data_IF_379920040397
#
_entry.id   IF_379920040397
#
_cell.length_a   1.000
_cell.length_b   1.000
_cell.length_c   1.000
_cell.angle_alpha   90.00
_cell.angle_beta   90.00
_cell.angle_gamma   90.00
#
_symmetry.space_group_name_H-M   'P 1'
#
loop_
_entity.id
_entity.type
_entity.pdbx_description
1 polymer ?
#
# COMPACT_ATOMS: atom_id res chain seq x y z
N UNK A 1 13.88 -51.21 -24.34
CA UNK A 1 15.30 -51.01 -23.95
C UNK A 1 15.60 -49.88 -24.01
N UNK A 2 15.06 -48.60 -24.41
CA UNK A 2 15.34 -47.20 -24.71
C UNK A 2 15.08 -46.28 -22.87
N UNK A 3 14.47 -46.96 -22.74
CA UNK A 3 14.14 -45.85 -21.28
C UNK A 3 14.84 -46.66 -19.86
N UNK A 4 16.05 -47.15 -19.97
CA UNK A 4 17.23 -47.64 -18.57
C UNK A 4 18.04 -46.41 -19.29
N UNK A 5 18.11 -46.07 -20.21
CA UNK A 5 19.35 -44.77 -20.21
C UNK A 5 19.41 -43.14 -19.77
N UNK A 6 17.78 -42.92 -19.29
CA UNK A 6 17.66 -41.14 -19.22
C UNK A 6 17.61 -41.05 -17.56
N UNK A 7 17.83 -42.37 -17.00
CA UNK A 7 17.91 -42.16 -15.24
C UNK A 7 19.22 -42.40 -14.76
N UNK A 8 19.85 -42.17 -15.28
CA UNK A 8 21.63 -41.94 -15.01
C UNK A 8 22.53 -41.40 -14.83
N UNK A 9 21.88 -40.82 -15.74
CA UNK A 9 22.34 -38.87 -16.19
C UNK A 9 21.94 -38.09 -15.36
N UNK A 10 20.90 -37.86 -14.48
CA UNK A 10 20.33 -36.93 -13.66
C UNK A 10 20.95 -37.42 -12.07
N UNK A 11 22.49 -38.05 -11.79
CA UNK A 11 22.76 -38.47 -10.93
C UNK A 11 24.17 -37.99 -10.30
N UNK A 12 24.95 -37.21 -11.49
CA UNK A 12 26.53 -36.95 -11.45
C UNK A 12 26.12 -35.38 -11.63
N UNK A 13 24.92 -34.48 -12.15
CA UNK A 13 24.98 -33.31 -11.90
C UNK A 13 24.83 -32.83 -10.20
N UNK A 14 24.05 -33.60 -9.73
CA UNK A 14 23.88 -33.09 -7.84
C UNK A 14 25.17 -32.91 -7.23
N UNK A 15 26.10 -33.75 -7.56
CA UNK A 15 27.69 -34.08 -6.83
C UNK A 15 28.46 -33.06 -7.10
N UNK A 16 28.02 -31.75 -7.97
CA UNK A 16 29.23 -30.90 -8.52
C UNK A 16 28.51 -29.60 -8.04
N UNK A 17 27.25 -29.62 -7.48
CA UNK A 17 26.44 -28.28 -6.61
C UNK A 17 27.61 -28.63 -5.22
N UNK A 18 28.07 -29.17 -4.41
CA UNK A 18 27.91 -29.43 -2.74
C UNK A 18 29.88 -28.89 -2.84
N UNK A 19 30.30 -28.58 -3.78
CA UNK A 19 31.85 -28.30 -2.91
C UNK A 19 32.14 -26.59 -3.44
N UNK A 20 31.45 -25.66 -3.60
CA UNK A 20 31.52 -24.25 -3.55
C UNK A 20 31.02 -23.81 -2.64
N UNK A 21 31.11 -24.03 -1.34
CA UNK A 21 30.60 -23.61 -0.02
C UNK A 21 31.91 -23.45 0.89
N UNK A 22 32.83 -23.61 0.60
CA UNK A 22 34.06 -23.36 1.39
C UNK A 22 35.05 -22.64 0.95
N UNK A 23 34.90 -21.36 0.80
CA UNK A 23 36.15 -20.29 0.61
C UNK A 23 35.87 -18.96 -0.21
N UNK A 24 34.96 -18.23 1.69
CA UNK A 24 35.25 -17.08 1.16
C UNK A 24 34.66 -16.62 2.91
N UNK A 25 35.24 -16.62 3.33
CA UNK A 25 36.57 -15.53 3.96
C UNK A 25 36.38 -14.37 4.74
N UNK A 26 36.13 -14.22 5.59
CA UNK A 26 36.80 -13.40 6.73
C UNK A 26 37.10 -12.26 6.22
N UNK A 27 36.95 -11.10 6.94
CA UNK A 27 37.55 -9.80 7.28
C UNK A 27 37.24 -9.38 8.38
N UNK A 28 38.42 -8.80 8.74
CA UNK A 28 38.34 -8.12 10.14
C UNK A 28 37.30 -7.02 10.59
N UNK A 29 37.74 -7.32 11.94
CA UNK A 29 36.94 -5.93 12.85
C UNK A 29 38.26 -4.80 13.33
N UNK A 30 37.41 -3.52 13.10
CA UNK A 30 38.64 -2.04 13.43
C UNK A 30 37.68 -1.73 14.49
N UNK A 31 38.69 -1.62 15.60
CA UNK A 31 38.40 -1.21 17.13
C UNK A 31 38.03 -0.08 16.84
N UNK A 32 37.54 1.03 17.70
CA UNK A 32 38.16 2.16 18.48
C UNK A 32 38.47 3.21 17.66
N UNK A 33 37.44 4.29 18.26
CA UNK A 33 37.73 5.57 18.81
C UNK A 33 36.53 6.52 19.07
N UNK A 34 36.35 6.33 20.46
CA UNK A 34 35.50 7.69 20.99
C UNK A 34 36.80 8.84 20.96
N UNK A 35 36.15 10.19 21.39
CA UNK A 35 36.49 10.79 22.27
C UNK A 35 35.32 11.55 23.01
N UNK A 36 35.36 11.72 24.27
CA UNK A 36 35.14 12.59 25.54
C UNK A 36 34.51 13.87 25.31
N UNK A 37 33.27 13.99 26.00
CA UNK A 37 32.76 15.62 26.99
C UNK A 37 32.75 16.52 25.96
N UNK A 38 31.44 17.33 25.98
CA UNK A 38 31.28 18.79 26.41
C UNK A 38 30.08 18.81 27.13
N UNK A 39 30.05 19.00 28.56
CA UNK A 39 29.05 19.15 29.52
C UNK A 39 28.86 21.09 29.31
N UNK A 40 27.37 21.30 29.58
CA UNK A 40 27.33 22.45 30.05
C UNK A 40 25.60 22.67 30.22
N UNK A 41 25.76 22.99 31.58
CA UNK A 41 24.33 23.19 32.36
C UNK A 41 24.64 24.42 33.23
N UNK A 42 23.72 25.46 33.73
CA UNK A 42 22.81 25.81 33.49
C UNK A 42 22.28 27.52 33.61
N UNK A 43 21.37 27.82 33.32
CA UNK A 43 21.28 29.01 33.30
C UNK A 43 19.87 29.28 33.61
N UNK A 44 19.71 29.31 34.98
CA UNK A 44 18.84 30.32 35.75
C UNK A 44 18.67 31.88 35.69
N UNK A 45 16.99 32.06 34.92
CA UNK A 45 16.91 33.28 35.35
C UNK A 45 15.55 33.88 36.05
N UNK A 46 14.84 34.34 36.40
CA UNK A 46 14.23 35.02 37.48
C UNK A 46 13.97 36.36 37.66
N UNK A 47 12.42 36.06 37.48
CA UNK A 47 11.85 37.71 37.60
C UNK A 47 11.48 38.59 36.39
N UNK A 48 10.51 39.73 36.85
CA UNK A 48 9.64 39.71 37.84
C UNK A 48 8.40 39.51 36.58
N UNK A 49 7.06 40.09 38.06
CA UNK A 49 5.49 40.22 37.83
C UNK A 49 5.30 41.45 37.36
N UNK A 50 4.57 41.74 36.30
CA UNK A 50 4.02 43.07 35.94
C UNK A 50 2.63 42.54 35.05
N UNK A 51 1.46 42.99 35.81
CA UNK A 51 0.04 43.67 36.21
C UNK A 51 -0.47 43.48 34.62
N UNK A 52 -1.87 42.89 34.29
CA UNK A 52 -2.73 43.27 34.27
C UNK A 52 -3.10 44.17 32.66
N UNK A 53 -3.97 43.54 31.95
CA UNK A 53 -5.21 43.65 31.27
C UNK A 53 -5.52 42.72 29.96
N UNK A 54 -7.17 42.63 30.34
CA UNK A 54 -7.60 42.31 29.40
C UNK A 54 -8.22 43.22 28.47
N UNK A 55 -8.47 43.36 27.27
CA UNK A 55 -9.25 42.92 26.84
C UNK A 55 -9.76 42.57 24.91
N UNK A 56 -10.67 42.01 24.52
CA UNK A 56 -11.07 41.09 23.44
C UNK A 56 -10.91 39.75 23.37
N UNK A 57 -12.14 38.79 23.01
CA UNK A 57 -12.92 38.38 21.96
C UNK A 57 -12.06 38.46 20.59
N UNK A 58 -11.28 37.09 20.48
CA UNK A 58 -11.38 36.87 19.34
C UNK A 58 -11.71 35.63 19.13
N UNK A 59 -13.01 35.01 18.11
CA UNK A 59 -13.30 34.09 16.91
C UNK A 59 -12.78 32.75 17.59
N UNK A 60 -13.50 31.93 17.33
CA UNK A 60 -13.34 30.25 17.48
C UNK A 60 -12.89 29.88 15.77
N UNK A 61 -11.91 29.45 16.28
CA UNK A 61 -10.95 28.83 15.28
C UNK A 61 -11.74 27.34 15.03
N UNK A 62 -12.91 27.39 14.34
CA UNK A 62 -13.24 25.99 13.80
C UNK A 62 -12.36 25.56 13.29
N UNK A 63 -11.21 24.83 13.40
CA UNK A 63 -10.75 23.83 12.33
C UNK A 63 -11.39 23.57 11.02
N UNK A 64 -10.21 23.71 10.08
CA UNK A 64 -10.69 23.77 8.66
C UNK A 64 -11.51 21.83 8.55
N UNK A 65 -12.42 21.82 7.78
CA UNK A 65 -13.03 20.28 7.65
C UNK A 65 -11.77 19.90 6.96
N UNK A 66 -11.46 18.20 7.48
CA UNK A 66 -10.55 17.63 6.98
C UNK A 66 -10.80 17.88 5.29
N UNK A 67 -9.63 17.92 4.80
CA UNK A 67 -9.42 17.86 3.16
C UNK A 67 -9.85 16.80 2.99
N UNK A 68 -10.90 16.57 2.13
CA UNK A 68 -11.44 15.28 0.98
C UNK A 68 -10.19 15.23 0.33
N UNK A 69 -9.79 13.79 0.16
CA UNK A 69 -9.00 13.62 -0.54
C UNK A 69 -9.18 13.76 -2.13
N UNK A 70 -8.61 14.62 -3.02
CA UNK A 70 -9.09 14.91 -4.26
C UNK A 70 -9.19 13.37 -4.72
N UNK A 71 -9.80 13.21 -5.14
CA UNK A 71 -10.09 12.24 -6.75
C UNK A 71 -9.47 12.09 -7.87
N UNK A 72 -8.24 11.28 -8.10
CA UNK A 72 -6.87 11.47 -8.95
C UNK A 72 -7.99 11.81 -10.44
N UNK A 73 -7.15 12.30 -11.57
CA UNK A 73 -7.89 13.14 -12.54
C UNK A 73 -8.31 11.82 -13.78
N UNK A 74 -9.63 12.22 -13.67
CA UNK A 74 -9.73 11.20 -14.65
C UNK A 74 -10.21 10.78 -15.81
N UNK A 75 -9.05 11.24 -16.55
CA UNK A 75 -8.84 10.63 -17.98
C UNK A 75 -8.33 9.71 -18.41
N UNK A 76 -7.49 9.12 -17.42
CA UNK A 76 -7.00 8.02 -17.54
C UNK A 76 -7.62 6.67 -17.59
N UNK A 77 -8.98 6.49 -16.97
CA UNK A 77 -9.32 5.39 -16.04
C UNK A 77 -10.67 4.82 -16.80
N UNK A 78 -10.80 3.74 -17.14
CA UNK A 78 -12.12 2.96 -18.22
C UNK A 78 -13.61 3.53 -17.17
N UNK A 79 -14.58 4.10 -18.12
CA UNK A 79 -15.67 4.75 -17.67
C UNK A 79 -16.30 2.99 -17.90
N UNK A 80 -16.36 2.19 -18.04
CA UNK A 80 -17.05 0.89 -18.14
C UNK A 80 -16.43 -0.14 -17.29
N UNK A 81 -16.64 -1.19 -16.77
CA UNK A 81 -16.27 -2.35 -16.12
C UNK A 81 -16.55 -2.84 -14.21
N UNK A 82 -15.87 -3.89 -14.51
CA UNK A 82 -16.12 -3.91 -12.66
C UNK A 82 -15.92 -3.04 -11.81
N UNK A 83 -16.87 -2.77 -10.60
CA UNK A 83 -17.35 -1.74 -9.63
C UNK A 83 -17.23 -0.30 -10.23
N UNK A 84 -17.46 -0.43 -11.77
CA UNK A 84 -18.27 0.74 -12.87
C UNK A 84 -19.68 0.61 -13.61
N UNK A 85 -19.92 -0.55 -14.47
CA UNK A 85 -21.19 -0.73 -14.77
C UNK A 85 -21.49 -2.36 -14.86
N UNK A 86 -20.23 -3.29 -13.96
CA UNK A 86 -20.87 -4.42 -14.11
C UNK A 86 -20.74 -5.32 -12.01
N UNK A 87 -20.96 -5.79 -11.56
CA UNK A 87 -20.23 -6.40 -10.47
C UNK A 87 -18.78 -6.25 -10.20
N UNK A 88 -17.81 -6.63 -9.16
CA UNK A 88 -17.02 -6.08 -8.73
C UNK A 88 -16.51 -4.58 -8.53
N UNK A 89 -14.90 -4.73 -8.80
CA UNK A 89 -14.63 -3.59 -7.63
C UNK A 89 -13.72 -2.65 -8.81
N UNK A 90 -13.40 -1.31 -8.88
CA UNK A 90 -12.27 -0.59 -9.38
C UNK A 90 -12.14 0.01 -8.51
N UNK A 91 -10.37 0.01 -8.28
CA UNK A 91 -9.74 0.62 -7.75
C UNK A 91 -8.23 1.57 -8.00
N UNK A 92 -8.61 2.79 -7.68
CA UNK A 92 -7.38 3.60 -7.91
C UNK A 92 -6.05 3.82 -6.88
N UNK A 93 -4.95 3.43 -7.02
CA UNK A 93 -3.91 3.63 -5.85
C UNK A 93 -3.04 5.01 -6.06
N UNK A 94 -2.97 6.06 -5.67
CA UNK A 94 -2.40 7.02 -5.69
C UNK A 94 -1.32 6.80 -4.67
N UNK A 95 0.56 6.88 -5.05
CA UNK A 95 2.13 7.04 -5.09
C UNK A 95 2.09 8.04 -4.46
N UNK A 96 2.44 8.36 -3.27
CA UNK A 96 3.19 9.67 -2.77
C UNK A 96 4.45 9.24 -2.79
N UNK A 97 5.41 10.87 -2.38
CA UNK A 97 6.46 10.92 -2.80
C UNK A 97 7.02 10.10 -1.27
N UNK A 98 6.66 9.59 -0.05
CA UNK A 98 6.66 9.00 1.38
C UNK A 98 6.91 7.32 0.91
N UNK A 99 6.05 6.98 -0.15
CA UNK A 99 5.91 5.32 -0.66
C UNK A 99 4.31 5.33 0.18
N UNK A 100 3.69 5.87 0.70
CA UNK A 100 2.15 5.69 0.92
C UNK A 100 1.02 5.86 -0.38
N UNK A 101 0.30 5.00 -0.05
CA UNK A 101 -0.83 4.86 -1.12
C UNK A 101 -1.97 5.16 -0.08
N UNK A 102 -2.40 6.49 -1.35
CA UNK A 102 -3.89 7.21 -1.35
C UNK A 102 -5.12 6.27 -2.08
N UNK A 103 -5.66 5.39 -1.86
CA UNK A 103 -7.09 4.18 -2.16
C UNK A 103 -7.82 4.93 -2.48
N UNK A 104 -8.90 4.84 -3.65
CA UNK A 104 -10.43 5.20 -3.66
C UNK A 104 -10.83 4.18 -4.47
N UNK A 105 -11.59 3.19 -3.72
CA UNK A 105 -12.29 1.91 -4.35
C UNK A 105 -13.43 2.39 -4.65
N UNK A 106 -14.20 1.78 -5.58
CA UNK A 106 -15.45 1.82 -6.01
C UNK A 106 -16.12 -0.06 -5.91
N UNK A 107 -16.96 0.07 -5.28
CA UNK A 107 -17.44 -1.56 -5.44
C UNK A 107 -18.66 -1.71 -6.05
N UNK A 108 -19.27 -2.53 -6.79
CA UNK A 108 -20.42 -2.92 -7.62
C UNK A 108 -21.16 -4.02 -6.76
N UNK A 109 -22.15 -4.00 -6.38
CA UNK A 109 -22.27 -5.84 -5.73
C UNK A 109 -23.38 -6.32 -6.45
N UNK A 110 -23.68 -7.12 -6.66
CA UNK A 110 -24.52 -8.32 -7.55
C UNK A 110 -25.96 -8.21 -7.05
N UNK A 111 -26.24 -8.06 -5.68
CA UNK A 111 -27.80 -7.49 -5.66
C UNK A 111 -27.93 -6.16 -4.58
N UNK A 112 -29.00 -5.67 -3.81
CA UNK A 112 -28.92 -5.02 -2.98
C UNK A 112 -28.59 -5.22 -2.11
N UNK A 113 -27.46 -4.84 -0.73
CA UNK A 113 -27.32 -5.22 0.61
C UNK A 113 -27.49 -4.41 1.78
N UNK A 114 -28.25 -4.67 3.02
CA UNK A 114 -28.04 -4.00 3.93
C UNK A 114 -26.68 -3.83 5.02
N UNK A 115 -25.76 -4.85 4.71
CA UNK A 115 -24.66 -5.02 5.20
C UNK A 115 -23.69 -5.36 4.65
N UNK A 116 -22.47 -5.11 4.78
CA UNK A 116 -21.32 -5.83 3.99
C UNK A 116 -20.26 -6.03 4.91
N UNK A 117 -19.41 -7.55 4.50
CA UNK A 117 -17.76 -7.35 5.13
C UNK A 117 -17.12 -6.79 4.21
N UNK A 118 -15.95 -6.04 5.13
CA UNK A 118 -15.16 -5.34 4.43
C UNK A 118 -13.90 -5.79 4.77
N UNK A 119 -13.02 -6.04 3.83
CA UNK A 119 -11.32 -6.66 4.85
C UNK A 119 -10.09 -6.27 4.00
N UNK A 120 -9.59 -5.50 4.36
CA UNK A 120 -7.80 -5.37 3.94
C UNK A 120 -6.81 -6.24 3.90
N UNK A 121 -6.58 -7.16 3.04
CA UNK A 121 -5.61 -8.39 2.86
C UNK A 121 -4.02 -7.33 3.42
N UNK A 122 -3.45 -8.18 3.91
CA UNK A 122 -1.98 -8.25 4.21
C UNK A 122 -0.94 -8.03 3.07
N UNK A 123 -0.04 -6.83 3.15
CA UNK A 123 0.84 -6.75 1.52
C UNK A 123 2.09 -7.09 2.32
N UNK A 124 2.10 -7.91 3.42
CA UNK A 124 2.87 -8.35 4.09
C UNK A 124 3.55 -9.54 3.13
N UNK A 125 2.12 -10.08 3.16
CA UNK A 125 2.40 -11.91 1.99
C UNK A 125 2.95 -11.54 0.74
N UNK A 126 2.86 -10.38 0.35
CA UNK A 126 3.24 -10.10 -1.42
C UNK A 126 4.76 -10.25 -1.48
N UNK A 127 5.56 -11.03 -2.40
CA UNK A 127 7.05 -10.98 -2.51
C UNK A 127 7.71 -9.87 -2.17
N UNK A 128 8.82 -10.14 -1.23
CA UNK A 128 9.58 -8.89 -0.99
C UNK A 128 9.17 -7.78 -0.38
N UNK A 129 8.32 -8.20 0.27
CA UNK A 129 7.60 -7.48 1.32
C UNK A 129 7.24 -7.74 2.48
N UNK A 130 8.04 -8.93 3.37
CA UNK A 130 7.50 -9.68 4.93
C UNK A 130 8.17 -8.41 5.77
N UNK A 131 8.97 -7.49 5.79
CA UNK A 131 9.35 -7.06 6.93
C UNK A 131 8.44 -5.74 7.35
N UNK A 132 7.54 -4.90 6.16
CA UNK A 132 7.11 -4.18 5.98
C UNK A 132 5.77 -4.16 7.61
N UNK A 133 5.29 -2.46 7.78
CA UNK A 133 4.62 -2.82 9.11
C UNK A 133 3.12 -1.76 8.02
N UNK A 134 2.55 -2.12 7.67
CA UNK A 134 1.41 -1.99 7.06
C UNK A 134 0.15 -1.06 7.75
N UNK A 135 -0.11 0.31 8.16
CA UNK A 135 -1.23 0.69 8.26
C UNK A 135 -2.34 1.39 7.84
N UNK A 136 -3.13 1.24 8.24
CA UNK A 136 -4.76 2.21 7.64
C UNK A 136 -4.76 3.17 7.87
N UNK A 137 -4.97 4.38 7.36
CA UNK A 137 -5.42 5.63 7.83
C UNK A 137 -6.50 6.12 7.18
N UNK A 138 -7.56 7.49 7.77
CA UNK A 138 -7.79 8.29 7.05
C UNK A 138 -9.22 7.60 6.67
N UNK A 139 -9.86 6.48 6.81
CA UNK A 139 -10.92 5.30 6.30
C UNK A 139 -12.36 6.31 6.01
N UNK A 140 -12.81 6.10 4.80
CA UNK A 140 -14.29 6.70 4.27
C UNK A 140 -14.73 5.91 3.71
N UNK A 141 -16.03 5.68 4.03
CA UNK A 141 -16.82 4.73 3.71
C UNK A 141 -18.18 5.48 3.11
N UNK A 142 -18.62 5.24 2.14
CA UNK A 142 -19.88 5.88 1.17
C UNK A 142 -20.84 5.11 0.18
N UNK A 143 -22.21 5.73 0.67
CA UNK A 143 -23.03 5.07 -0.18
C UNK A 143 -23.95 6.22 -0.87
N UNK A 144 -23.65 5.95 -2.77
CA UNK A 144 -24.05 7.67 -2.91
C UNK A 144 -22.94 8.67 -2.32
N UNK A 145 -23.94 9.57 -1.99
CA UNK A 145 -23.01 10.82 -1.32
C UNK A 145 -23.14 10.98 0.33
N UNK A 146 -23.46 10.23 0.98
CA UNK A 146 -23.77 9.37 2.12
C UNK A 146 -22.61 8.85 2.77
N UNK A 147 -22.37 9.46 3.69
CA UNK A 147 -21.14 8.78 4.43
C UNK A 147 -21.26 7.75 5.74
N UNK A 148 -20.96 6.98 5.01
CA UNK A 148 -21.51 5.12 6.31
C UNK A 148 -20.26 5.28 7.87
N UNK A 149 -20.96 5.17 8.84
CA UNK A 149 -20.30 5.35 9.91
C UNK A 149 -19.68 3.80 10.28
N UNK A 150 -18.20 3.65 10.55
CA UNK A 150 -17.62 2.58 11.06
C UNK A 150 -17.85 1.97 12.49
N UNK A 151 -18.34 0.99 12.68
CA UNK A 151 -18.71 0.32 14.35
C UNK A 151 -17.20 0.05 14.67
N UNK A 152 -16.09 -0.14 13.89
CA UNK A 152 -15.17 -0.81 14.28
C UNK A 152 -13.96 -0.26 13.18
N UNK A 153 -12.77 -0.09 13.82
CA UNK A 153 -11.86 0.36 13.07
C UNK A 153 -11.25 -0.62 11.92
N UNK A 154 -11.01 0.18 10.51
CA UNK A 154 -10.73 -1.21 9.68
C UNK A 154 -9.25 -1.08 10.11
N UNK A 155 -9.09 -2.73 10.17
CA UNK A 155 -7.45 -3.39 10.29
C UNK A 155 -6.86 -4.03 9.36
N UNK A 156 -5.42 -4.03 9.19
CA UNK A 156 -5.55 -5.21 8.46
C UNK A 156 -5.29 -6.83 8.33
N UNK A 157 -5.53 -7.40 7.56
CA UNK A 157 -5.98 -8.77 7.70
C UNK A 157 -7.21 -9.10 8.23
N UNK A 158 -8.22 -7.90 9.19
CA UNK A 158 -9.22 -8.34 9.72
C UNK A 158 -10.47 -7.85 8.63
N UNK A 159 -11.51 -8.89 9.22
CA UNK A 159 -12.98 -8.50 8.66
C UNK A 159 -13.82 -7.58 9.58
N UNK A 160 -14.16 -6.28 9.32
CA UNK A 160 -15.28 -5.56 9.84
C UNK A 160 -16.35 -5.62 8.80
N UNK A 161 -17.72 -5.95 9.54
CA UNK A 161 -18.80 -5.58 8.79
C UNK A 161 -19.21 -4.45 8.86
N UNK A 162 -19.98 -4.25 7.98
CA UNK A 162 -20.69 -2.53 7.58
C UNK A 162 -21.89 -2.89 7.55
N UNK A 163 -22.64 -2.10 7.97
CA UNK A 163 -24.35 -1.82 8.51
C UNK A 163 -24.44 -0.56 7.38
N UNK A 164 -24.97 -0.80 6.03
CA UNK A 164 -25.90 0.36 5.00
C UNK A 164 -26.63 1.27 5.19
N UNK A 165 -26.54 2.31 5.43
CA UNK A 165 -28.11 3.63 5.61
C UNK A 165 -29.06 3.00 4.90
N UNK A 166 -28.91 2.66 3.85
CA UNK A 166 -30.16 1.99 2.89
C UNK A 166 -29.62 0.92 2.29
N UNK A 167 -30.13 -0.07 1.68
CA UNK A 167 -30.14 -1.40 0.84
C UNK A 167 -29.59 -1.23 -0.33
N UNK A 168 -28.33 -1.57 -0.95
CA UNK A 168 -27.51 -0.78 -1.80
C UNK A 168 -26.70 -1.55 -2.88
N UNK A 169 -26.20 -0.96 -3.90
CA UNK A 169 -25.40 -2.30 -4.75
C UNK A 169 -23.97 -1.57 -4.75
N UNK A 170 -24.37 -0.29 -4.41
CA UNK A 170 -22.89 0.93 -4.94
C UNK A 170 -22.36 1.11 -3.67
N UNK A 171 -20.94 1.18 -3.34
CA UNK A 171 -19.98 1.28 -2.34
C UNK A 171 -18.80 2.08 -3.11
N UNK A 172 -18.69 3.21 -2.01
CA UNK A 172 -17.08 3.64 -2.13
C UNK A 172 -16.56 3.76 -0.90
N UNK A 173 -14.83 2.93 -0.84
CA UNK A 173 -14.21 3.23 -0.02
C UNK A 173 -12.88 4.10 -0.20
N UNK A 174 -12.62 4.89 0.94
CA UNK A 174 -11.51 5.99 0.13
C UNK A 174 -10.40 5.80 1.44
N UNK A 175 -8.96 5.26 1.56
CA UNK A 175 -8.14 5.46 2.83
C UNK A 175 -7.06 5.82 2.38
N UNK A 176 -6.22 5.83 3.42
CA UNK A 176 -4.23 5.80 3.23
C UNK A 176 -3.64 4.49 3.57
N UNK A 177 -2.79 3.74 3.08
CA UNK A 177 -2.09 3.14 3.45
C UNK A 177 -0.48 3.32 4.04
N UNK A 178 -0.14 3.66 4.38
CA UNK A 178 1.47 3.76 5.00
C UNK A 178 1.70 2.39 5.50
N UNK A 179 3.19 2.98 5.47
CA UNK A 179 4.52 1.87 5.72
C UNK A 179 4.18 0.51 4.60
N UNK A 180 3.86 0.81 3.53
CA UNK A 180 3.52 -0.16 2.40
C UNK A 180 4.92 -0.32 1.44
N UNK A 181 6.09 0.63 1.59
CA UNK A 181 7.54 0.89 0.77
C UNK A 181 8.56 0.25 1.46
N UNK A 182 9.10 -0.97 0.81
CA UNK A 182 10.02 -1.21 1.60
C UNK A 182 11.39 -1.09 0.40
N UNK A 183 11.93 0.05 0.65
CA UNK A 183 13.45 0.99 -0.18
C UNK A 183 13.99 -0.58 -0.18
N UNK A 184 14.85 -0.36 -1.52
CA UNK A 184 16.21 -1.58 -1.63
C UNK A 184 17.11 -1.22 -1.40
N UNK A 185 18.03 -1.96 -0.36
CA UNK A 185 19.30 -1.92 -0.10
C UNK A 185 20.08 -3.38 -0.23
N UNK A 186 21.37 -3.33 -0.70
CA UNK A 186 22.37 -1.95 -1.64
C UNK A 186 21.40 -1.96 -3.11
N UNK A 187 20.45 -0.89 -3.56
CA UNK A 187 20.01 -0.78 -4.86
C UNK A 187 20.24 0.50 -5.01
N UNK A 188 20.37 1.24 -6.52
CA UNK A 188 19.84 2.60 -6.62
C UNK A 188 19.30 3.09 -5.54
N UNK A 189 19.80 4.30 -5.20
CA UNK A 189 19.50 5.22 -3.62
C UNK A 189 17.64 5.74 -4.50
N UNK A 190 16.82 5.48 -3.74
CA UNK A 190 15.49 5.52 -4.12
C UNK A 190 14.45 4.46 -4.34
N UNK A 191 15.22 3.42 -5.27
CA UNK A 191 14.40 2.79 -5.55
C UNK A 191 13.22 1.75 -4.27
N UNK A 192 11.92 1.44 -4.30
CA UNK A 192 11.36 0.86 -3.45
C UNK A 192 10.08 -0.19 -4.37
N UNK A 193 9.79 -1.54 -3.78
CA UNK A 193 8.63 -1.82 -3.90
C UNK A 193 7.82 -1.28 -3.14
N UNK A 194 6.35 -1.36 -3.59
CA UNK A 194 5.19 -1.08 -2.88
C UNK A 194 4.25 -2.00 -3.21
N UNK A 195 4.10 -2.14 -1.80
CA UNK A 195 2.64 -3.47 -1.93
C UNK A 195 1.32 -2.73 -2.09
N UNK A 196 0.73 -3.26 -2.76
CA UNK A 196 -0.90 -2.97 -3.06
C UNK A 196 -2.43 -4.35 -2.74
N UNK A 197 -2.74 -4.28 -1.21
CA UNK A 197 -3.64 -5.53 -1.97
C UNK A 197 -4.98 -4.66 -1.65
N UNK A 198 -6.25 -4.52 -2.65
CA UNK A 198 -7.58 -3.77 -1.95
C UNK A 198 -8.53 -4.09 -1.06
N UNK A 199 -9.29 -3.40 -0.43
CA UNK A 199 -10.33 -3.91 0.59
C UNK A 199 -10.96 -4.86 -0.13
N UNK A 200 -10.95 -6.41 0.02
CA UNK A 200 -12.01 -6.87 -0.77
C UNK A 200 -13.32 -6.68 0.39
N UNK A 201 -14.42 -6.05 -0.27
CA UNK A 201 -16.26 -5.70 0.23
C UNK A 201 -16.76 -7.25 -0.11
N UNK A 202 -17.54 -7.76 0.56
CA UNK A 202 -18.45 -8.95 0.10
C UNK A 202 -19.85 -9.06 1.02
N UNK A 203 -21.04 -8.84 0.04
CA UNK A 203 -22.08 -9.07 0.33
C UNK A 203 -22.74 -10.09 1.11
N UNK A 204 -24.07 -10.60 0.31
CA UNK A 204 -24.69 -12.04 0.40
C UNK A 204 -24.06 -12.93 -0.31
N UNK A 205 -23.16 -12.54 -1.27
CA UNK A 205 -22.80 -13.40 -2.35
C UNK A 205 -20.85 -12.70 -2.43
N UNK A 206 -19.91 -13.83 -3.55
CA UNK A 206 -19.00 -13.81 -3.91
C UNK A 206 -18.50 -12.68 -4.48
N UNK A 207 -17.43 -11.94 -3.58
CA UNK A 207 -16.80 -10.90 -4.26
C UNK A 207 -16.29 -10.88 -5.61
N UNK A 208 -16.54 -9.51 -6.67
CA UNK A 208 -16.81 -9.94 -8.27
C UNK A 208 -14.84 -9.50 -8.77
N UNK A 209 -14.82 -9.40 -9.60
CA UNK A 209 -13.39 -9.11 -9.82
C UNK A 209 -13.26 -7.92 -9.97
N UNK A 210 -11.84 -7.45 -10.07
CA UNK A 210 -11.07 -6.28 -9.89
C UNK A 210 -10.32 -5.78 -10.41
N UNK A 211 -10.44 -4.39 -11.28
CA UNK A 211 -9.36 -3.73 -11.83
C UNK A 211 -8.56 -2.96 -11.04
N UNK A 212 -7.28 -2.82 -11.02
CA UNK A 212 -6.65 -2.22 -9.91
C UNK A 212 -6.13 -0.74 -10.99
N UNK A 213 -6.06 0.59 -10.99
CA UNK A 213 -5.29 1.38 -11.15
C UNK A 213 -3.81 1.90 -10.18
N UNK A 214 -2.69 2.01 -10.51
CA UNK A 214 -1.94 2.34 -9.78
C UNK A 214 -1.40 3.42 -10.35
N UNK A 215 -1.56 5.04 -9.70
CA UNK A 215 -0.54 6.05 -10.02
C UNK A 215 0.63 6.99 -9.70
N UNK A 216 1.11 7.56 -10.23
CA UNK A 216 2.64 8.30 -8.87
C UNK A 216 3.81 8.79 -9.94
N UNK A 217 4.59 9.78 -9.52
CA UNK A 217 5.74 10.27 -10.14
C UNK A 217 6.74 9.05 -10.74
N UNK A 218 6.52 8.37 -9.56
CA UNK A 218 7.86 7.94 -9.29
C UNK A 218 7.63 5.95 -9.97
N UNK A 219 6.16 5.65 -10.01
CA UNK A 219 5.69 4.38 -10.56
C UNK A 219 6.81 3.94 -11.95
N UNK A 220 7.21 2.70 -11.49
CA UNK A 220 8.42 2.35 -12.73
C UNK A 220 7.09 1.16 -13.91
N UNK A 221 7.19 0.15 -13.12
CA UNK A 221 5.85 -1.03 -13.28
C UNK A 221 4.91 -1.63 -12.03
N UNK A 222 4.57 -2.78 -12.35
CA UNK A 222 3.31 -2.94 -11.91
C UNK A 222 3.25 -4.50 -12.05
N UNK A 223 2.66 -5.71 -11.01
CA UNK A 223 3.26 -6.92 -11.04
C UNK A 223 2.20 -7.51 -10.40
N UNK A 224 1.28 -8.68 -10.53
CA UNK A 224 0.62 -9.36 -9.98
C UNK A 224 1.14 -10.38 -9.68
N UNK A 225 1.89 -11.03 -8.59
CA UNK A 225 2.71 -11.43 -7.91
C UNK A 225 1.74 -12.88 -8.06
N UNK A 226 0.07 -13.31 -7.71
CA UNK A 226 -0.82 -14.06 -7.74
C UNK A 226 -1.02 -15.05 -8.88
N UNK A 227 -0.79 -14.17 -10.24
CA UNK A 227 -1.43 -15.15 -11.49
C UNK A 227 -0.19 -15.81 -12.18
N UNK A 228 0.70 -16.00 -11.29
CA UNK A 228 1.97 -17.51 -11.72
C UNK A 228 3.19 -16.56 -12.48
N UNK A 229 4.25 -17.28 -12.85
CA UNK A 229 5.37 -16.77 -13.82
C UNK A 229 4.89 -16.10 -14.98
N UNK A 230 3.61 -17.21 -15.91
CA UNK A 230 2.77 -16.36 -17.16
C UNK A 230 2.00 -14.89 -17.20
N UNK A 231 1.93 -14.84 -15.54
CA UNK A 231 1.33 -13.75 -15.15
C UNK A 231 1.28 -12.33 -14.79
N UNK A 232 2.70 -12.73 -14.16
CA UNK A 232 3.09 -11.56 -13.36
C UNK A 232 2.78 -9.90 -13.84
N UNK A 233 3.04 -9.92 -15.55
CA UNK A 233 2.69 -8.46 -16.31
C UNK A 233 1.20 -8.69 -16.13
N UNK A 234 0.04 -8.59 -15.51
CA UNK A 234 -0.78 -8.36 -15.31
C UNK A 234 -1.98 -6.68 -15.83
N UNK A 235 -0.62 -6.06 -15.45
CA UNK A 235 -1.10 -4.71 -15.73
C UNK A 235 -0.22 -4.01 -16.86
N UNK A 236 -0.97 -2.97 -17.74
CA UNK A 236 -0.69 -2.63 -18.81
C UNK A 236 -0.56 -0.63 -18.85
N UNK A 237 0.20 -0.18 -18.99
CA UNK A 237 0.65 1.08 -18.84
C UNK A 237 1.81 2.08 -19.06
N UNK A 238 2.27 2.69 -18.91
CA UNK A 238 3.33 3.80 -18.87
C UNK A 238 3.64 4.13 -17.35
N UNK A 239 5.58 4.62 -17.68
CA UNK A 239 5.63 5.23 -16.51
C UNK A 239 4.40 6.32 -15.70
N UNK A 240 4.68 5.85 -14.43
CA UNK A 240 3.52 6.74 -13.28
C UNK A 240 2.42 6.59 -13.73
N UNK A 241 1.82 6.13 -14.29
CA UNK A 241 0.29 5.37 -14.69
C UNK A 241 -0.06 3.94 -15.10
N UNK A 242 -0.15 3.13 -14.64
CA UNK A 242 -0.60 1.39 -14.88
C UNK A 242 -2.03 1.09 -14.80
N UNK A 243 -2.60 -0.30 -15.11
CA UNK A 243 -3.90 -0.65 -14.88
C UNK A 243 -4.22 -1.49 -15.08
N UNK A 244 -4.39 -2.69 -14.17
CA UNK A 244 -4.67 -4.05 -14.38
C UNK A 244 -5.72 -4.62 -15.34
N UNK A 245 -5.72 -5.47 -16.01
CA UNK A 245 -6.64 -6.55 -16.06
C UNK A 245 -7.75 -6.64 -15.32
N UNK A 246 -9.15 -7.56 -15.46
CA UNK A 246 -9.53 -7.70 -14.65
C UNK A 246 -9.30 -9.03 -14.07
N UNK A 247 -8.88 -8.54 -12.29
CA UNK A 247 -8.59 -10.16 -11.41
C UNK A 247 -9.24 -10.45 -10.91
N UNK A 248 -9.36 -11.93 -10.47
CA UNK A 248 -9.80 -12.26 -9.59
C UNK A 248 -10.08 -11.86 -7.99
N UNK A 249 -10.92 -11.55 -7.28
CA UNK A 249 -10.88 -11.04 -5.86
C UNK A 249 -9.66 -10.98 -4.81
N UNK A 250 -9.83 -12.48 -4.53
CA UNK A 250 -8.87 -13.33 -4.56
C UNK A 250 -7.02 -12.56 -4.74
N UNK A 251 -7.26 -12.84 -6.21
CA UNK A 251 -5.46 -12.70 -6.82
C UNK A 251 -5.22 -11.29 -6.54
N UNK A 252 -6.30 -10.46 -6.29
CA UNK A 252 -6.24 -8.64 -6.88
C UNK A 252 -5.27 -8.46 -5.78
N UNK A 253 -4.40 -8.41 -6.03
CA UNK A 253 -3.00 -7.87 -5.20
C UNK A 253 -1.75 -7.63 -6.51
N UNK A 254 -0.99 -6.27 -6.17
CA UNK A 254 0.04 -5.83 -7.24
C UNK A 254 1.28 -5.33 -6.04
N UNK A 255 2.62 -5.82 -6.64
CA UNK A 255 4.00 -5.60 -6.56
C UNK A 255 4.07 -4.01 -7.06
N UNK A 256 4.46 -3.25 -6.82
CA UNK A 256 4.81 -1.58 -7.79
C UNK A 256 6.27 -1.38 -7.51
N UNK A 257 6.95 -1.40 -8.49
CA UNK A 257 8.51 -0.72 -8.31
C UNK A 257 8.14 0.90 -8.61
N UNK A 258 8.79 1.29 -7.75
CA UNK A 258 8.48 2.94 -7.65
C UNK A 258 10.35 3.57 -7.28
N UNK A 259 10.25 4.65 -7.82
CA UNK A 259 11.44 5.53 -7.41
C UNK A 259 11.08 6.56 -6.05
N UNK A 260 11.23 6.32 -5.17
CA UNK A 260 11.09 7.60 -4.03
C UNK A 260 12.01 8.93 -3.85
N UNK A 261 11.64 9.76 -3.54
CA UNK A 261 13.04 10.86 -3.17
C UNK A 261 13.76 10.35 -2.05
N UNK A 262 14.77 10.67 -1.92
CA UNK A 262 16.11 10.50 -0.68
C UNK A 262 15.11 10.56 0.52
N UNK A 263 15.13 9.98 1.83
CA UNK A 263 14.27 10.48 2.85
C UNK A 263 15.17 11.46 3.40
N UNK A 264 15.87 12.14 3.14
CA UNK A 264 16.22 13.57 3.36
C UNK A 264 16.50 14.31 2.29
N UNK A 265 15.61 15.30 1.90
CA UNK A 265 15.71 15.94 0.86
C UNK A 265 16.82 16.91 1.30
N UNK A 266 17.82 16.79 0.75
CA UNK A 266 19.49 17.18 0.51
C UNK A 266 18.99 17.94 -0.86
N UNK A 267 18.50 19.43 -1.09
CA UNK A 267 18.72 20.24 -2.31
C UNK A 267 20.42 20.03 -2.50
N UNK A 268 21.01 19.80 -3.39
CA UNK A 268 22.08 19.63 -4.51
C UNK A 268 21.42 21.21 -5.20
#
# INVERSE_FOLDING_TARGET
>A
MRQHVRRMTGLLLAAACAAAAVAAGRTPEPASSAPASASSAPATATGPSGTTSSPDQRAGSASPPAARPSSPSAKQFPKTGPGRSVPGSFVVASLDSMGALLIWQRVLLPAQETSVEVQVPDPRNLPGLAGLEPVIRDVQVQVGDQPVLLTQPLQIGRAVRVTLPEPTRSIALGYRLTGVAQRSSPAPVGRALVGLAPARVTGSGTSGPTVIGVTGAGVLSAQCPQQGTKGQFCAVGATGSFLTLPLAAEDAALVVQATLPAPNGGAG
#
